data_IF_746228487076
#
_entry.id   IF_746228487076
#
_cell.length_a   1.000
_cell.length_b   1.000
_cell.length_c   1.000
_cell.angle_alpha   90.00
_cell.angle_beta   90.00
_cell.angle_gamma   90.00
#
_symmetry.space_group_name_H-M   'P 1'
#
loop_
_entity.id
_entity.type
_entity.pdbx_description
1 polymer ?
#
# COMPACT_ATOMS: atom_id res chain seq x y z
N UNK A 1 16.14 10.51 40.93
CA UNK A 1 14.66 10.81 40.05
C UNK A 1 14.94 10.60 38.74
N UNK A 2 15.60 9.74 38.12
CA UNK A 2 15.73 9.06 36.75
C UNK A 2 14.51 8.24 36.09
N UNK A 3 14.11 7.00 37.14
CA UNK A 3 13.03 6.22 36.54
C UNK A 3 12.12 6.59 36.33
N UNK A 4 11.68 7.98 36.55
CA UNK A 4 9.92 8.17 36.63
C UNK A 4 10.58 8.99 34.78
N UNK A 5 10.87 9.01 34.13
CA UNK A 5 10.69 10.01 33.15
C UNK A 5 10.81 8.76 31.98
N UNK A 6 11.83 7.86 31.84
CA UNK A 6 11.89 6.74 31.49
C UNK A 6 10.37 6.05 31.51
N UNK A 7 9.88 5.61 32.32
CA UNK A 7 8.45 5.52 31.62
C UNK A 7 7.72 6.29 31.21
N UNK A 8 7.57 7.56 31.72
CA UNK A 8 6.40 8.25 31.11
C UNK A 8 6.27 8.72 29.57
N UNK A 9 8.01 8.18 29.02
CA UNK A 9 8.39 8.13 27.68
C UNK A 9 7.68 6.71 26.95
N UNK A 10 7.92 5.54 27.75
CA UNK A 10 7.40 4.83 26.70
C UNK A 10 5.90 4.62 26.52
N UNK A 11 5.37 4.61 27.68
CA UNK A 11 3.54 5.24 27.77
C UNK A 11 3.08 6.27 26.99
N UNK A 12 4.29 7.05 26.79
CA UNK A 12 3.93 8.49 25.35
C UNK A 12 4.02 7.49 23.98
N UNK A 13 4.97 6.91 23.60
CA UNK A 13 5.39 5.76 22.91
C UNK A 13 4.68 5.16 22.35
N UNK A 14 3.88 4.43 23.49
CA UNK A 14 2.64 3.17 22.91
C UNK A 14 1.41 3.53 22.39
N UNK A 15 1.33 5.22 23.16
CA UNK A 15 -0.22 5.74 22.59
C UNK A 15 0.16 6.56 21.33
N UNK A 16 0.76 6.97 21.28
CA UNK A 16 1.35 7.44 19.73
C UNK A 16 1.53 6.46 18.68
N UNK A 17 2.25 4.95 18.98
CA UNK A 17 1.87 4.34 18.02
C UNK A 17 0.54 3.47 18.20
N UNK A 18 -0.60 3.29 19.01
CA UNK A 18 -1.90 2.97 19.23
C UNK A 18 -2.53 4.10 18.49
N UNK A 19 -2.39 5.21 18.14
CA UNK A 19 -3.38 6.36 17.90
C UNK A 19 -2.72 6.30 16.18
N UNK A 20 -1.39 6.45 15.86
CA UNK A 20 -1.11 6.15 14.53
C UNK A 20 -1.48 4.15 13.94
N UNK A 21 -1.47 3.60 14.56
CA UNK A 21 -2.07 2.00 14.06
C UNK A 21 -3.63 2.60 13.55
N UNK A 22 -4.44 3.20 14.38
CA UNK A 22 -5.67 3.43 14.20
C UNK A 22 -5.53 4.81 12.93
N UNK A 23 -5.34 5.66 12.93
CA UNK A 23 -5.16 6.50 11.98
C UNK A 23 -4.54 5.88 10.76
N UNK A 24 -3.87 4.52 10.57
CA UNK A 24 -3.36 3.82 9.95
C UNK A 24 -4.49 3.02 8.95
N UNK A 25 -5.40 3.04 9.72
CA UNK A 25 -6.55 1.45 9.90
C UNK A 25 -7.36 2.59 8.84
N UNK A 26 -7.83 3.83 9.62
CA UNK A 26 -8.91 4.94 9.18
C UNK A 26 -8.40 5.12 7.55
N UNK A 27 -7.33 5.27 7.35
CA UNK A 27 -6.90 5.79 6.09
C UNK A 27 -6.98 5.02 4.92
N UNK A 28 -6.99 3.65 5.25
CA UNK A 28 -7.01 2.56 4.02
C UNK A 28 -8.55 2.36 4.10
N UNK A 29 -9.19 2.58 4.68
CA UNK A 29 -11.03 2.18 4.55
C UNK A 29 -11.66 4.16 3.98
N UNK A 30 -10.54 4.86 3.66
CA UNK A 30 -10.99 6.14 3.11
C UNK A 30 -11.60 6.00 1.96
N UNK A 31 -12.94 6.19 1.45
CA UNK A 31 -13.79 6.22 0.32
C UNK A 31 -13.73 7.77 0.25
N UNK A 32 -12.88 7.87 -1.54
CA UNK A 32 -12.71 9.41 -1.81
C UNK A 32 -14.46 9.71 -2.28
N UNK A 33 -14.81 10.92 -1.74
CA UNK A 33 -15.70 11.52 -2.24
C UNK A 33 -17.01 11.19 -0.87
N UNK A 34 -16.81 11.01 0.45
CA UNK A 34 -17.71 10.97 1.05
C UNK A 34 -17.70 12.21 2.48
N UNK A 35 -18.38 13.73 1.82
CA UNK A 35 -18.29 14.57 2.90
C UNK A 35 -18.40 14.47 4.04
N UNK A 36 -19.20 13.47 4.97
CA UNK A 36 -18.82 13.38 6.39
C UNK A 36 -17.90 12.20 6.75
N UNK A 37 -17.08 12.02 5.71
CA UNK A 37 -15.94 10.85 6.33
C UNK A 37 -15.18 11.65 7.15
N UNK A 38 -14.35 12.99 7.50
CA UNK A 38 -13.58 14.20 8.23
C UNK A 38 -14.13 13.90 9.55
N UNK A 39 -16.03 14.15 9.81
CA UNK A 39 -16.59 14.49 10.92
C UNK A 39 -16.49 13.43 11.62
N UNK A 40 -16.90 11.52 10.79
CA UNK A 40 -17.24 10.92 11.16
C UNK A 40 -15.88 10.21 11.96
N UNK A 41 -14.62 10.45 11.08
CA UNK A 41 -13.53 10.06 11.84
C UNK A 41 -13.07 10.84 12.91
N UNK A 42 -13.21 12.39 13.16
CA UNK A 42 -12.83 12.77 14.06
C UNK A 42 -13.77 12.61 15.52
N UNK A 43 -15.03 12.35 15.18
CA UNK A 43 -16.17 11.66 16.17
C UNK A 43 -15.31 10.38 16.65
N UNK A 44 -15.51 9.13 15.91
CA UNK A 44 -15.08 7.96 16.33
C UNK A 44 -13.46 7.80 16.98
N UNK A 45 -12.25 9.04 16.24
CA UNK A 45 -11.28 8.95 17.26
C UNK A 45 -11.45 9.50 18.59
N UNK A 46 -12.36 10.80 18.79
CA UNK A 46 -12.54 11.61 19.89
C UNK A 46 -13.39 10.39 21.20
N UNK A 47 -13.82 9.74 20.53
CA UNK A 47 -14.59 8.36 21.32
C UNK A 47 -13.67 7.16 21.74
N UNK A 48 -12.87 6.91 20.85
CA UNK A 48 -11.65 5.86 21.18
C UNK A 48 -10.75 6.59 22.06
N UNK A 49 -10.47 7.94 21.56
CA UNK A 49 -9.34 8.77 23.01
C UNK A 49 -10.69 8.53 24.51
N UNK A 50 -11.61 8.63 24.64
CA UNK A 50 -12.35 8.64 26.01
C UNK A 50 -12.53 7.32 26.54
N UNK A 51 -12.46 6.76 25.65
CA UNK A 51 -12.75 4.76 25.74
C UNK A 51 -11.58 4.37 26.39
N UNK A 52 -10.40 5.44 26.12
CA UNK A 52 -8.38 4.76 26.66
C UNK A 52 -8.57 5.72 27.67
N UNK A 53 -9.38 6.87 28.45
CA UNK A 53 -8.81 7.94 28.92
C UNK A 53 -9.09 7.63 30.47
N UNK A 54 -8.90 6.28 30.93
CA UNK A 54 -9.33 5.38 32.43
C UNK A 54 -7.47 5.74 32.73
N UNK A 55 -6.63 6.30 31.94
CA UNK A 55 -5.48 6.43 32.16
C UNK A 55 -4.41 7.17 31.89
N UNK A 56 -5.19 8.23 31.22
CA UNK A 56 -4.01 9.32 30.77
C UNK A 56 -4.54 11.25 31.02
N UNK A 57 -3.44 11.55 31.36
CA UNK A 57 -3.25 13.52 31.64
C UNK A 57 -4.36 14.35 30.32
N UNK A 58 -5.61 14.49 30.63
CA UNK A 58 -6.76 15.09 29.57
C UNK A 58 -6.07 16.36 29.36
N UNK A 59 -4.81 16.67 29.72
CA UNK A 59 -4.05 18.37 28.94
C UNK A 59 -3.21 18.01 27.81
N UNK A 60 -2.68 16.67 27.73
CA UNK A 60 -1.61 16.09 26.81
C UNK A 60 -2.13 16.06 25.42
N UNK A 61 -3.67 15.06 25.86
CA UNK A 61 -4.54 14.88 24.90
C UNK A 61 -4.97 15.99 24.18
N UNK A 62 -5.38 17.11 24.63
CA UNK A 62 -6.04 18.74 24.10
C UNK A 62 -4.67 18.91 23.41
N UNK A 63 -3.80 18.60 23.79
CA UNK A 63 -2.14 19.36 23.53
C UNK A 63 -1.90 18.88 21.82
N UNK A 64 -2.34 17.59 21.82
CA UNK A 64 -2.14 16.77 20.68
C UNK A 64 -3.34 16.72 19.93
N UNK A 65 -4.61 17.39 20.07
CA UNK A 65 -5.23 17.14 19.29
C UNK A 65 -5.16 18.80 18.80
N UNK A 66 -4.87 19.57 19.61
CA UNK A 66 -4.70 21.09 19.19
C UNK A 66 -3.84 21.17 17.83
N UNK A 67 -2.65 20.76 18.23
CA UNK A 67 -1.63 20.33 17.70
C UNK A 67 -1.79 19.75 16.31
N UNK A 68 -2.37 18.93 16.19
CA UNK A 68 -2.69 18.01 14.84
C UNK A 68 -3.83 18.46 13.91
N UNK A 69 -4.66 19.43 14.54
CA UNK A 69 -5.31 20.47 14.42
C UNK A 69 -4.92 21.16 13.14
N UNK A 70 -4.31 22.18 13.52
CA UNK A 70 -3.18 22.86 13.03
C UNK A 70 -2.47 22.33 12.09
N UNK A 71 -1.56 21.30 11.87
CA UNK A 71 -0.92 20.66 11.05
C UNK A 71 -1.55 20.07 10.10
N UNK A 72 -3.09 19.33 9.98
CA UNK A 72 -4.06 18.99 9.08
C UNK A 72 -4.91 20.23 8.43
N UNK A 73 -4.75 21.45 9.20
CA UNK A 73 -5.24 22.56 8.65
C UNK A 73 -3.81 23.06 7.71
N UNK A 74 -2.75 23.25 8.27
CA UNK A 74 -1.63 23.90 6.81
C UNK A 74 -1.76 22.72 5.44
N UNK A 75 -1.80 21.52 6.24
CA UNK A 75 -1.34 20.26 5.05
C UNK A 75 -2.53 20.37 4.36
N UNK A 76 -3.65 20.75 4.24
CA UNK A 76 -4.69 20.58 3.49
C UNK A 76 -5.79 21.53 2.86
N UNK A 77 -5.36 22.72 4.09
CA UNK A 77 -5.69 23.63 3.52
C UNK A 77 -7.36 24.17 4.17
N UNK A 78 -7.72 25.58 3.84
CA UNK A 78 -9.18 25.69 4.74
C UNK A 78 -10.10 25.93 3.45
N UNK A 79 -11.06 24.90 3.13
CA UNK A 79 -11.92 24.88 2.42
C UNK A 79 -12.77 25.46 2.73
N UNK A 80 -13.02 27.00 2.06
CA UNK A 80 -13.89 27.78 2.14
C UNK A 80 -15.61 27.27 2.47
N UNK A 81 -15.80 28.13 3.63
CA UNK A 81 -17.00 27.86 4.00
C UNK A 81 -18.18 27.88 2.85
N UNK A 82 -19.08 26.60 2.77
CA UNK A 82 -20.47 27.16 2.41
C UNK A 82 -20.94 27.56 3.64
N UNK A 83 -21.37 29.24 3.55
CA UNK A 83 -22.33 29.80 4.56
C UNK A 83 -23.48 29.19 5.20
N UNK A 84 -23.72 28.59 6.16
CA UNK A 84 -25.11 28.50 6.52
C UNK A 84 -25.28 29.47 7.50
N UNK A 85 -26.18 30.70 7.20
CA UNK A 85 -26.40 31.76 8.62
C UNK A 85 -27.76 31.29 9.30
N UNK A 86 -27.62 31.51 10.81
CA UNK A 86 -28.46 31.50 11.75
C UNK A 86 -28.22 31.79 12.72
N UNK A 87 -28.59 33.58 12.79
CA UNK A 87 -28.49 34.13 14.23
C UNK A 87 -28.59 33.47 15.77
N UNK A 88 -27.06 34.69 16.50
CA UNK A 88 -27.55 35.08 18.01
C UNK A 88 -26.84 34.28 18.67
N UNK A 89 -26.36 34.76 19.88
CA UNK A 89 -26.19 35.56 20.19
C UNK A 89 -24.95 36.16 21.32
N UNK A 90 -24.57 37.15 21.51
CA UNK A 90 -23.36 37.99 22.23
C UNK A 90 -22.52 37.18 23.22
N UNK A 91 -21.54 37.08 23.80
CA UNK A 91 -20.76 37.89 24.62
C UNK A 91 -19.07 37.79 24.27
N UNK A 92 -18.82 39.40 24.41
CA UNK A 92 -17.67 39.77 24.52
C UNK A 92 -16.94 39.17 25.49
N UNK A 93 -15.45 39.15 25.45
CA UNK A 93 -13.97 39.13 25.79
C UNK A 93 -12.64 38.83 25.37
N UNK A 94 -12.00 39.60 24.93
CA UNK A 94 -10.65 40.01 25.00
C UNK A 94 -9.32 39.18 24.48
N UNK A 95 -9.52 39.76 23.21
CA UNK A 95 -8.29 39.78 22.19
C UNK A 95 -6.87 40.54 23.07
N UNK A 96 -6.17 39.53 23.28
CA UNK A 96 -4.62 40.53 23.94
C UNK A 96 -3.41 39.27 23.93
N UNK A 97 -3.51 38.22 23.08
CA UNK A 97 -2.68 36.93 22.95
C UNK A 97 -1.65 36.82 21.83
N UNK A 98 -2.34 36.91 20.48
CA UNK A 98 -2.16 36.58 19.51
C UNK A 98 -0.97 37.78 19.13
N UNK A 99 -0.36 38.53 19.30
CA UNK A 99 0.66 39.72 19.05
C UNK A 99 1.83 39.22 18.66
N UNK A 100 2.20 38.26 20.17
CA UNK A 100 3.83 38.10 20.37
C UNK A 100 4.25 37.08 19.35
N UNK A 101 3.21 36.38 18.88
CA UNK A 101 3.89 35.09 18.03
C UNK A 101 4.49 34.89 16.50
N UNK A 102 3.73 36.72 15.85
CA UNK A 102 3.90 36.55 14.41
C UNK A 102 5.07 37.51 14.39
N UNK A 103 5.91 37.66 15.32
CA UNK A 103 7.31 38.77 15.28
C UNK A 103 8.29 37.56 14.81
N UNK A 104 8.47 36.45 15.76
CA UNK A 104 9.08 35.18 15.86
C UNK A 104 8.81 34.53 13.96
N UNK A 105 8.00 34.57 13.61
CA UNK A 105 7.86 33.74 12.54
C UNK A 105 8.81 34.66 11.28
N UNK A 106 8.90 35.55 11.08
CA UNK A 106 9.45 36.87 9.97
C UNK A 106 10.51 36.90 9.68
N UNK A 107 11.49 36.42 10.66
CA UNK A 107 12.76 36.33 10.21
C UNK A 107 13.56 34.60 9.94
N UNK A 108 12.57 34.20 9.82
CA UNK A 108 13.18 32.56 9.18
C UNK A 108 12.24 32.05 7.84
N UNK A 109 12.01 32.84 7.20
CA UNK A 109 11.50 32.99 6.12
C UNK A 109 12.51 33.54 4.69
N UNK A 110 13.95 33.34 5.12
CA UNK A 110 14.89 33.34 3.99
C UNK A 110 16.47 32.12 3.95
N UNK A 111 15.55 31.30 4.79
CA UNK A 111 16.72 30.16 4.72
C UNK A 111 15.09 28.78 3.81
N UNK A 112 15.07 29.12 2.66
CA UNK A 112 14.65 27.91 1.65
C UNK A 112 15.86 27.06 1.47
N UNK A 113 16.03 26.20 2.29
CA UNK A 113 17.59 25.40 1.31
C UNK A 113 16.79 23.82 2.33
N UNK A 114 16.49 22.86 1.46
CA UNK A 114 17.26 21.95 1.40
C UNK A 114 17.05 21.02 2.69
N UNK A 115 16.01 21.14 2.98
CA UNK A 115 15.46 19.66 4.10
C UNK A 115 15.33 18.57 3.01
N UNK A 116 16.33 17.84 2.77
CA UNK A 116 16.38 16.40 2.07
C UNK A 116 15.50 15.42 2.83
N UNK A 117 14.64 15.19 1.63
CA UNK A 117 13.96 14.18 1.92
C UNK A 117 14.58 12.63 2.53
N UNK A 118 16.07 12.69 2.65
CA UNK A 118 16.85 11.82 3.25
C UNK A 118 16.61 11.51 4.54
N UNK A 119 16.40 12.05 6.07
CA UNK A 119 16.21 11.61 7.01
C UNK A 119 14.99 10.93 7.49
N UNK A 120 13.56 11.24 6.22
CA UNK A 120 12.33 10.52 6.33
C UNK A 120 12.64 8.78 5.84
N UNK A 121 13.71 8.07 5.06
CA UNK A 121 13.71 7.26 4.47
C UNK A 121 15.11 5.96 5.08
N UNK A 122 15.36 6.48 6.04
CA UNK A 122 16.21 5.54 6.48
C UNK A 122 16.14 4.17 6.96
N UNK A 123 15.98 3.73 5.86
CA UNK A 123 16.31 2.18 6.38
C UNK A 123 17.43 1.89 6.26
N UNK A 124 18.54 1.45 7.23
CA UNK A 124 19.90 1.69 7.26
C UNK A 124 19.75 -0.06 8.12
N UNK A 125 19.05 -0.42 8.58
CA UNK A 125 19.14 -1.93 9.72
C UNK A 125 18.49 -3.50 8.73
N UNK A 126 19.10 -3.95 8.80
CA UNK A 126 18.18 -5.40 8.22
C UNK A 126 18.24 -6.14 9.47
N UNK A 127 16.60 -6.33 9.74
CA UNK A 127 16.06 -6.62 11.08
C UNK A 127 15.98 -8.17 10.91
N UNK A 128 15.73 -8.89 9.76
CA UNK A 128 16.17 -10.25 9.63
C UNK A 128 15.63 -10.86 8.53
N UNK A 129 16.69 -12.12 7.64
CA UNK A 129 16.66 -12.63 6.70
C UNK A 129 15.97 -14.02 7.04
N UNK A 130 15.17 -14.10 5.82
CA UNK A 130 14.34 -15.22 5.41
C UNK A 130 14.81 -16.07 4.48
N UNK A 131 15.23 -17.88 4.47
CA UNK A 131 15.76 -18.41 3.70
C UNK A 131 15.53 -19.59 3.43
N UNK A 132 13.92 -19.71 3.51
CA UNK A 132 12.70 -21.15 3.69
C UNK A 132 12.92 -21.57 1.85
N UNK A 133 13.22 -20.68 1.22
CA UNK A 133 12.32 -21.20 0.03
C UNK A 133 13.65 -21.67 -0.51
N UNK A 134 13.97 -22.49 -1.79
CA UNK A 134 14.39 -23.09 -2.66
C UNK A 134 14.52 -22.39 -4.18
N UNK A 135 13.58 -21.78 -4.44
CA UNK A 135 13.45 -20.84 -5.46
C UNK A 135 12.81 -19.15 -5.42
N UNK A 136 13.26 -18.31 -6.53
CA UNK A 136 12.37 -17.12 -6.50
C UNK A 136 11.65 -17.08 -5.87
N UNK A 137 11.41 -16.23 -4.60
CA UNK A 137 10.34 -15.31 -4.46
C UNK A 137 9.73 -14.29 -4.84
N UNK A 138 8.69 -14.31 -5.68
CA UNK A 138 8.37 -13.33 -6.55
C UNK A 138 7.57 -12.42 -6.00
N UNK A 139 6.71 -12.63 -4.80
CA UNK A 139 5.92 -11.49 -4.18
C UNK A 139 6.06 -12.17 -2.83
N UNK A 140 6.16 -10.81 -2.18
CA UNK A 140 6.33 -10.06 -0.42
C UNK A 140 5.25 -9.53 -0.09
N UNK A 141 4.34 -10.01 0.64
CA UNK A 141 2.98 -9.02 0.92
C UNK A 141 2.91 -9.02 2.33
N UNK A 142 3.03 -7.91 3.40
CA UNK A 142 2.36 -7.45 4.52
C UNK A 142 1.04 -7.92 4.79
N UNK A 143 0.23 -8.15 5.70
CA UNK A 143 -0.80 -8.42 5.95
C UNK A 143 -1.34 -6.76 5.96
N UNK A 144 -2.81 -6.79 5.97
CA UNK A 144 -3.59 -5.35 5.95
C UNK A 144 -3.57 -4.81 7.15
N UNK A 145 -3.04 -3.98 8.11
CA UNK A 145 -2.93 -3.05 8.89
C UNK A 145 -1.95 -4.41 10.48
N UNK A 146 -1.30 -5.24 9.76
CA UNK A 146 -0.99 -6.14 10.81
C UNK A 146 0.30 -5.92 10.37
N UNK A 147 1.41 -5.85 10.83
CA UNK A 147 3.11 -5.79 10.54
C UNK A 147 3.68 -6.85 10.99
N UNK A 148 2.91 -7.95 11.71
CA UNK A 148 3.73 -9.11 12.64
C UNK A 148 3.28 -10.16 11.68
N UNK A 149 2.71 -10.08 10.15
CA UNK A 149 2.80 -10.99 9.09
C UNK A 149 3.13 -10.95 8.08
N UNK A 150 3.85 -11.39 7.52
CA UNK A 150 4.12 -11.53 6.17
C UNK A 150 4.02 -12.70 5.35
N UNK A 151 3.67 -12.45 3.93
CA UNK A 151 3.42 -13.74 2.96
C UNK A 151 4.48 -13.55 2.06
N UNK A 152 5.42 -14.67 2.24
CA UNK A 152 6.14 -15.03 0.77
C UNK A 152 5.75 -16.17 -0.19
N UNK A 153 5.79 -15.70 -1.53
CA UNK A 153 5.20 -16.63 -2.31
C UNK A 153 6.62 -17.02 -3.46
N UNK A 154 6.73 -18.02 -3.35
CA UNK A 154 7.66 -19.05 -4.42
C UNK A 154 7.66 -19.55 -5.67
N UNK A 155 8.20 -19.66 -6.17
CA UNK A 155 8.36 -20.48 -7.36
C UNK A 155 8.60 -21.79 -7.12
N UNK A 156 8.82 -22.37 -5.78
CA UNK A 156 9.00 -23.88 -5.36
C UNK A 156 7.50 -23.85 -5.09
N UNK A 157 6.57 -23.37 -5.02
CA UNK A 157 4.99 -24.15 -5.39
C UNK A 157 4.50 -23.76 -3.81
N UNK A 158 5.11 -23.47 -3.31
CA UNK A 158 5.01 -22.82 -1.22
C UNK A 158 4.62 -21.43 -1.21
N UNK A 159 3.97 -21.15 -0.34
CA UNK A 159 3.41 -19.82 0.32
C UNK A 159 4.05 -19.78 1.85
N UNK A 160 5.38 -18.80 2.16
CA UNK A 160 5.28 -19.14 3.80
C UNK A 160 5.02 -17.88 4.10
N UNK A 161 4.51 -18.31 5.66
CA UNK A 161 3.58 -17.04 6.63
C UNK A 161 4.69 -16.85 7.35
N UNK A 162 5.27 -15.48 7.40
CA UNK A 162 6.16 -15.40 8.73
C UNK A 162 5.98 -14.17 9.80
N UNK A 163 6.16 -14.61 11.00
CA UNK A 163 5.67 -13.56 12.24
C UNK A 163 7.26 -12.86 11.95
N UNK A 164 6.92 -11.76 11.68
CA UNK A 164 8.21 -10.84 11.55
C UNK A 164 8.45 -9.92 12.84
N UNK A 165 7.70 -10.10 13.85
CA UNK A 165 7.94 -9.21 15.27
C UNK A 165 7.81 -10.21 16.60
N UNK A 166 8.26 -11.60 15.82
CA UNK A 166 8.74 -12.76 16.68
C UNK A 166 10.09 -12.53 17.28
N UNK A 167 10.56 -12.70 18.15
CA UNK A 167 12.04 -12.15 18.94
C UNK A 167 12.39 -13.77 19.45
N UNK A 168 13.61 -14.47 18.01
CA UNK A 168 13.78 -13.91 16.79
C UNK A 168 12.54 -14.35 15.71
N UNK A 169 12.45 -13.49 14.91
CA UNK A 169 11.67 -13.61 13.73
C UNK A 169 11.22 -14.86 13.20
N UNK A 170 10.39 -15.62 12.46
CA UNK A 170 10.29 -16.81 12.24
C UNK A 170 9.33 -17.10 11.01
N UNK A 171 9.32 -18.33 10.60
CA UNK A 171 8.18 -18.70 9.48
C UNK A 171 7.35 -19.35 10.28
N UNK A 172 6.17 -19.30 10.59
CA UNK A 172 4.87 -18.99 11.56
C UNK A 172 4.36 -20.62 10.77
N UNK A 173 4.14 -20.67 9.55
CA UNK A 173 4.11 -22.22 8.97
C UNK A 173 4.06 -22.19 7.53
N UNK A 174 3.83 -23.24 6.35
CA UNK A 174 4.11 -23.01 4.78
C UNK A 174 2.88 -23.43 4.81
N UNK A 175 2.29 -22.88 3.67
CA UNK A 175 1.07 -23.11 2.91
C UNK A 175 1.41 -24.12 1.69
N UNK A 176 1.27 -25.39 1.53
CA UNK A 176 1.44 -26.43 0.54
C UNK A 176 0.00 -26.97 -0.20
N UNK A 177 0.06 -26.71 -1.89
CA UNK A 177 -1.44 -27.14 -2.25
C UNK A 177 -0.84 -27.02 -4.07
N UNK A 178 -0.18 -25.73 -4.04
CA UNK A 178 0.08 -25.75 -5.53
C UNK A 178 1.22 -26.63 -5.94
N UNK A 179 0.81 -27.02 -7.75
CA UNK A 179 2.02 -27.92 -8.35
C UNK A 179 3.16 -27.45 -8.98
N UNK A 180 2.86 -26.20 -9.14
CA UNK A 180 3.82 -25.12 -9.82
C UNK A 180 4.19 -24.07 -9.09
N UNK A 181 4.95 -23.26 -9.77
CA UNK A 181 5.52 -21.40 -9.20
C UNK A 181 3.98 -21.38 -8.92
N UNK A 182 3.98 -20.20 -7.60
CA UNK A 182 2.90 -20.07 -7.03
C UNK A 182 3.48 -18.19 -7.60
N UNK A 183 2.89 -17.40 -8.73
CA UNK A 183 3.00 -16.36 -8.86
C UNK A 183 1.91 -15.21 -8.91
N UNK A 184 1.21 -15.39 -7.59
CA UNK A 184 0.26 -14.24 -7.14
C UNK A 184 -0.29 -14.64 -5.66
N UNK A 185 -0.01 -13.47 -4.90
CA UNK A 185 -0.91 -13.40 -3.63
C UNK A 185 -1.21 -12.46 -2.88
N UNK A 186 -2.65 -12.28 -2.38
CA UNK A 186 -3.16 -11.23 -2.03
C UNK A 186 -4.23 -11.65 -0.45
N UNK A 187 -4.02 -10.77 0.82
CA UNK A 187 -4.85 -10.53 1.45
C UNK A 187 -6.06 -10.26 1.63
N UNK A 188 -6.98 -11.02 2.40
CA UNK A 188 -8.56 -10.50 2.40
C UNK A 188 -8.21 -8.89 3.29
N UNK A 189 -9.79 -8.04 3.32
CA UNK A 189 -8.89 -6.81 4.02
C UNK A 189 -9.06 -6.91 5.67
N UNK A 190 -9.43 -8.06 5.75
CA UNK A 190 -9.73 -8.98 7.73
C UNK A 190 -8.20 -9.50 7.80
N UNK A 191 -7.34 -10.09 7.00
CA UNK A 191 -6.35 -10.77 6.89
C UNK A 191 -6.41 -12.18 7.22
N UNK A 192 -8.10 -13.00 7.21
CA UNK A 192 -8.22 -13.72 8.12
C UNK A 192 -7.89 -14.80 6.85
N UNK A 193 -7.97 -14.55 5.52
CA UNK A 193 -7.94 -15.21 3.97
C UNK A 193 -7.19 -14.45 3.58
N UNK A 194 -6.07 -15.59 2.67
CA UNK A 194 -5.14 -15.63 1.91
C UNK A 194 -5.93 -16.36 0.68
N UNK A 195 -5.88 -15.44 -0.82
CA UNK A 195 -5.90 -15.79 -1.90
C UNK A 195 -4.42 -16.17 -2.25
N UNK A 196 -4.65 -17.16 -3.40
CA UNK A 196 -2.79 -17.81 -4.45
C UNK A 196 -3.40 -18.02 -5.41
N UNK A 197 -2.64 -17.74 -6.40
CA UNK A 197 -2.63 -18.70 -7.73
C UNK A 197 -1.01 -18.71 -8.48
N UNK A 198 -1.58 -19.52 -9.30
CA UNK A 198 0.05 -20.60 -9.80
C UNK A 198 -0.24 -20.79 -11.26
N UNK A 199 1.12 -20.79 -11.34
CA UNK A 199 1.02 -21.49 -12.69
C UNK A 199 0.58 -22.76 -13.48
N UNK A 200 -0.21 -23.14 -12.39
CA UNK A 200 -0.89 -24.83 -11.96
C UNK A 200 -2.29 -24.55 -12.87
N UNK A 201 -2.24 -23.02 -12.80
CA UNK A 201 -3.61 -22.59 -13.42
C UNK A 201 -4.85 -22.55 -11.82
N UNK A 202 -4.08 -23.30 -10.86
CA UNK A 202 -5.34 -23.24 -9.69
C UNK A 202 -4.86 -21.57 -9.12
N UNK A 203 -6.47 -21.16 -8.26
CA UNK A 203 -6.52 -20.27 -7.50
C UNK A 203 -6.53 -21.11 -6.20
N UNK A 204 -6.19 -20.96 -5.26
CA UNK A 204 -6.48 -21.33 -3.70
C UNK A 204 -6.84 -20.27 -2.57
N UNK A 205 -7.85 -20.63 -2.29
CA UNK A 205 -8.31 -19.71 -1.04
C UNK A 205 -8.11 -20.40 0.37
N UNK A 206 -6.74 -19.91 1.37
CA UNK A 206 -6.70 -20.14 2.38
C UNK A 206 -6.90 -19.51 3.78
N UNK A 207 -7.52 -20.33 4.73
CA UNK A 207 -7.84 -19.92 6.12
C UNK A 207 -6.75 -20.00 7.02
N UNK A 208 -6.09 -18.44 6.54
CA UNK A 208 -4.80 -18.64 7.46
C UNK A 208 -4.64 -18.76 8.91
N UNK A 209 -5.92 -18.55 9.77
CA UNK A 209 -5.76 -19.08 11.42
C UNK A 209 -5.70 -20.27 11.86
N UNK A 210 -6.54 -21.11 10.11
CA UNK A 210 -6.53 -22.30 10.70
C UNK A 210 -5.70 -23.21 10.27
N UNK A 211 -4.94 -22.61 9.05
CA UNK A 211 -3.83 -23.17 8.25
C UNK A 211 -4.09 -23.88 7.42
N UNK A 212 -5.28 -24.02 6.59
CA UNK A 212 -5.26 -24.88 5.94
C UNK A 212 -6.25 -24.13 5.06
N UNK A 213 -6.17 -25.02 3.37
CA UNK A 213 -7.07 -24.60 1.96
C UNK A 213 -8.42 -24.73 2.56
N UNK A 214 -9.62 -23.91 2.29
CA UNK A 214 -10.83 -23.48 1.86
C UNK A 214 -10.87 -23.89 0.82
N UNK A 215 -10.56 -23.96 -0.29
CA UNK A 215 -10.83 -23.78 -1.54
C UNK A 215 -10.01 -23.96 -2.60
N UNK A 216 -10.18 -24.80 -3.92
CA UNK A 216 -8.83 -24.88 -4.78
C UNK A 216 -9.90 -25.09 -5.91
N UNK A 217 -9.69 -23.64 -6.85
CA UNK A 217 -10.71 -23.83 -8.21
C UNK A 217 -9.58 -23.55 -8.86
N UNK A 218 -10.06 -24.08 -10.38
CA UNK A 218 -9.19 -24.31 -11.65
C UNK A 218 -9.46 -23.33 -13.08
N UNK A 219 -8.83 -22.70 -13.50
CA UNK A 219 -8.94 -21.23 -14.13
C UNK A 219 -9.88 -21.99 -15.33
N UNK A 220 -10.59 -21.65 -15.91
CA UNK A 220 -11.27 -22.08 -16.82
C UNK A 220 -10.77 -22.45 -18.32
N UNK A 221 -10.17 -21.91 -18.43
CA UNK A 221 -9.25 -22.28 -19.89
C UNK A 221 -8.45 -23.50 -19.81
N UNK A 222 -8.03 -23.99 -18.52
CA UNK A 222 -6.57 -24.79 -17.90
C UNK A 222 -5.76 -24.01 -18.37
N UNK A 223 -5.12 -22.36 -17.90
CA UNK A 223 -3.96 -21.48 -18.33
C UNK A 223 -3.63 -21.61 -17.02
N UNK A 224 -2.14 -21.33 -17.03
CA UNK A 224 -1.34 -20.68 -16.44
C UNK A 224 -2.14 -19.41 -15.47
N UNK A 225 -2.41 -19.05 -14.18
CA UNK A 225 -2.74 -17.46 -13.42
C UNK A 225 -1.50 -16.83 -13.38
N UNK A 226 -1.62 -15.62 -13.63
CA UNK A 226 -0.23 -14.93 -13.39
C UNK A 226 -0.20 -14.30 -12.61
N UNK A 227 -1.38 -13.36 -11.84
CA UNK A 227 -2.17 -12.70 -10.86
C UNK A 227 -3.21 -12.95 -10.27
N UNK A 228 -3.26 -12.41 -9.25
CA UNK A 228 -4.80 -12.24 -8.41
C UNK A 228 -5.02 -11.03 -7.31
N UNK A 229 -6.02 -10.82 -7.13
CA UNK A 229 -6.32 -9.74 -5.62
C UNK A 229 -7.43 -9.63 -5.50
N UNK A 230 -7.79 -9.62 -4.28
CA UNK A 230 -9.08 -9.72 -3.82
C UNK A 230 -9.85 -8.45 -4.10
N UNK A 231 -11.09 -8.26 -4.42
CA UNK A 231 -11.66 -7.08 -4.49
C UNK A 231 -12.06 -6.57 -3.02
N UNK A 232 -11.59 -5.20 -2.87
CA UNK A 232 -11.05 -4.50 -1.67
C UNK A 232 -12.53 -4.16 -0.80
N UNK A 233 -13.23 -4.32 -1.34
CA UNK A 233 -14.93 -4.36 -0.59
C UNK A 233 -15.78 -5.47 0.22
N UNK A 234 -15.10 -6.68 -0.74
CA UNK A 234 -15.19 -8.06 -0.75
C UNK A 234 -14.91 -8.83 -1.28
N UNK A 235 -14.61 -9.79 0.09
CA UNK A 235 -13.82 -10.67 0.40
C UNK A 235 -13.83 -12.30 -0.36
N UNK A 236 -15.21 -12.22 -1.04
CA UNK A 236 -15.61 -13.45 -1.50
C UNK A 236 -15.53 -13.62 -3.40
N UNK A 237 -14.66 -12.28 -3.34
CA UNK A 237 -14.86 -11.59 -4.80
C UNK A 237 -13.15 -11.52 -5.19
N UNK A 238 -12.39 -12.03 -6.33
CA UNK A 238 -11.13 -12.28 -6.14
C UNK A 238 -11.53 -12.18 -7.86
N UNK A 239 -10.00 -11.05 -8.66
CA UNK A 239 -10.36 -10.48 -10.08
C UNK A 239 -8.32 -11.28 -9.87
N UNK A 240 -8.51 -12.02 -11.39
CA UNK A 240 -7.44 -12.97 -11.43
C UNK A 240 -6.91 -12.36 -13.12
N UNK A 241 -6.01 -12.96 -13.49
CA UNK A 241 -5.16 -12.79 -14.56
C UNK A 241 -4.29 -14.01 -15.13
N UNK A 242 -4.73 -14.48 -16.61
CA UNK A 242 -4.07 -15.42 -16.61
C UNK A 242 -3.31 -15.60 -18.00
N UNK A 243 -2.00 -16.61 -18.43
CA UNK A 243 -1.79 -16.66 -19.66
C UNK A 243 -2.38 -16.17 -20.89
N UNK A 244 -3.70 -16.77 -21.07
CA UNK A 244 -4.04 -16.54 -22.45
C UNK A 244 -5.04 -15.02 -22.65
N UNK A 245 -4.55 -14.21 -21.48
CA UNK A 245 -4.61 -12.64 -21.58
C UNK A 245 -6.47 -12.51 -21.00
N UNK A 246 -6.69 -13.49 -20.56
CA UNK A 246 -8.08 -13.32 -19.74
C UNK A 246 -8.09 -12.63 -18.38
N UNK A 247 -8.99 -11.96 -18.05
CA UNK A 247 -9.32 -10.72 -16.86
C UNK A 247 -10.49 -11.56 -16.23
N UNK A 248 -10.55 -12.22 -15.64
CA UNK A 248 -11.42 -12.95 -14.52
C UNK A 248 -11.80 -12.49 -13.46
N UNK A 249 -13.06 -12.91 -13.02
CA UNK A 249 -13.53 -12.13 -11.70
C UNK A 249 -14.25 -13.77 -11.16
N UNK A 250 -13.60 -13.76 -9.93
CA UNK A 250 -14.07 -15.27 -9.09
C UNK A 250 -14.80 -15.50 -8.08
N UNK A 251 -16.00 -15.42 -7.71
CA UNK A 251 -16.39 -15.76 -6.23
C UNK A 251 -16.11 -16.82 -5.42
N UNK A 252 -14.67 -16.20 -4.78
CA UNK A 252 -13.78 -17.63 -3.91
C UNK A 252 -14.49 -18.63 -2.92
N UNK A 253 -15.73 -18.33 -2.45
CA UNK A 253 -16.44 -18.57 -1.89
C UNK A 253 -17.35 -19.94 -2.19
N UNK A 254 -18.07 -19.51 -3.43
CA UNK A 254 -18.59 -20.31 -4.22
C UNK A 254 -18.15 -20.88 -5.39
N UNK A 255 -17.00 -20.70 -5.70
CA UNK A 255 -16.24 -21.24 -6.90
C UNK A 255 -16.84 -21.01 -7.84
N UNK A 256 -17.62 -19.74 -8.45
CA UNK A 256 -18.77 -19.94 -9.76
C UNK A 256 -17.86 -18.34 -10.05
N UNK A 257 -17.43 -18.25 -11.18
CA UNK A 257 -17.52 -17.23 -12.07
C UNK A 257 -19.06 -16.65 -12.73
N UNK A 258 -18.85 -15.28 -12.10
CA UNK A 258 -20.41 -14.62 -12.63
C UNK A 258 -20.18 -14.20 -13.80
N UNK A 259 -21.46 -14.13 -14.58
CA UNK A 259 -22.00 -13.91 -15.79
C UNK A 259 -21.17 -12.21 -16.14
N UNK A 260 -20.54 -12.41 -17.62
CA UNK A 260 -20.25 -11.16 -17.84
C UNK A 260 -18.54 -10.87 -16.64
N UNK A 261 -17.92 -11.77 -16.11
CA UNK A 261 -17.19 -11.43 -15.38
C UNK A 261 -15.64 -12.03 -15.82
N UNK A 262 -15.70 -11.99 -17.24
CA UNK A 262 -14.37 -12.23 -17.72
C UNK A 262 -14.61 -11.18 -18.84
N UNK A 263 -12.88 -10.70 -19.63
CA UNK A 263 -12.64 -10.04 -20.51
C UNK A 263 -11.51 -10.60 -20.99
N UNK A 264 -10.93 -10.29 -22.06
CA UNK A 264 -9.79 -10.36 -23.03
C UNK A 264 -9.07 -9.09 -23.02
N UNK A 265 -7.89 -9.12 -22.39
CA UNK A 265 -7.23 -7.91 -22.40
C UNK A 265 -6.25 -8.02 -24.09
N UNK A 266 -5.68 -9.12 -24.31
CA UNK A 266 -5.12 -9.21 -25.81
C UNK A 266 -3.31 -9.29 -25.46
N UNK A 267 -2.86 -10.71 -24.65
CA UNK A 267 -1.74 -10.80 -23.88
C UNK A 267 -1.49 -11.67 -22.53
N UNK A 268 -0.77 -12.05 -22.04
CA UNK A 268 -0.54 -12.48 -20.79
C UNK A 268 -0.78 -11.19 -19.70
N UNK A 269 -2.00 -11.53 -18.82
CA UNK A 269 -1.78 -10.40 -18.27
C UNK A 269 -0.83 -10.54 -17.06
N UNK A 270 -0.38 -9.92 -16.79
CA UNK A 270 0.80 -9.71 -15.73
C UNK A 270 0.56 -9.18 -13.98
N UNK A 271 -0.17 -8.05 -14.03
CA UNK A 271 -0.79 -7.25 -13.12
C UNK A 271 -2.15 -6.67 -13.35
N UNK A 272 -2.59 -6.50 -11.88
CA UNK A 272 -3.89 -5.90 -11.40
C UNK A 272 -3.77 -4.73 -10.73
N UNK A 273 -4.22 -3.98 -10.69
CA UNK A 273 -4.53 -2.87 -9.12
C UNK A 273 -5.99 -2.87 -9.10
N UNK A 274 -6.32 -2.48 -7.91
CA UNK A 274 -8.04 -2.11 -8.01
C UNK A 274 -7.41 -0.91 -6.94
N UNK A 275 -8.93 0.28 -7.56
CA UNK A 275 -8.89 1.17 -6.65
C UNK A 275 -9.97 0.42 -5.30
N UNK A 276 -9.24 1.47 -4.02
CA UNK A 276 -9.84 1.02 -2.58
C UNK A 276 -11.86 1.07 -2.56
N UNK A 277 -12.25 1.66 -3.31
CA UNK A 277 -13.60 1.34 -3.49
C UNK A 277 -13.86 -0.18 -4.46
N UNK A 278 -13.37 -0.69 -4.81
CA UNK A 278 -13.55 -1.99 -5.94
C UNK A 278 -14.31 -1.95 -6.92
N UNK A 279 -14.84 -0.98 -7.36
CA UNK A 279 -15.75 -0.39 -9.01
C UNK A 279 -14.61 -0.47 -9.91
N UNK A 280 -13.67 -0.13 -9.72
CA UNK A 280 -12.47 0.41 -10.89
C UNK A 280 -11.13 -0.94 -10.26
N UNK A 281 -10.39 -0.99 -11.20
CA UNK A 281 -9.44 -1.82 -11.08
C UNK A 281 -8.41 -1.71 -12.41
N UNK A 282 -7.26 -1.30 -12.89
CA UNK A 282 -6.62 -1.57 -14.00
C UNK A 282 -6.09 -3.33 -14.18
N UNK A 283 -5.67 -3.63 -15.31
CA UNK A 283 -4.83 -4.69 -15.22
C UNK A 283 -3.60 -4.45 -16.96
N UNK A 284 -2.65 -4.92 -16.30
CA UNK A 284 -2.02 -4.70 -17.36
C UNK A 284 -1.13 -6.03 -18.13
N UNK A 285 -0.46 -6.00 -19.39
CA UNK A 285 0.03 -7.17 -20.09
C UNK A 285 1.51 -7.22 -20.73
N UNK A 286 1.93 -8.25 -20.87
CA UNK A 286 3.50 -8.38 -21.14
C UNK A 286 3.59 -7.76 -22.77
N UNK A 287 2.40 -7.32 -23.11
CA UNK A 287 2.97 -6.39 -24.28
C UNK A 287 2.74 -4.71 -23.75
N UNK A 288 3.19 -4.52 -23.08
CA UNK A 288 2.66 -3.07 -22.29
C UNK A 288 1.13 -2.38 -22.65
N UNK A 289 -0.10 -2.87 -22.31
CA UNK A 289 -1.08 -2.79 -22.58
C UNK A 289 -1.34 -2.64 -21.33
N UNK A 290 -2.23 -1.36 -20.78
CA UNK A 290 -2.80 -1.64 -19.61
C UNK A 290 -4.75 -0.89 -20.24
N UNK A 291 -5.44 -1.70 -19.22
CA UNK A 291 -6.82 -1.34 -19.46
C UNK A 291 -7.74 -1.32 -18.23
N UNK A 292 -8.02 0.19 -17.86
CA UNK A 292 -9.12 0.21 -16.89
C UNK A 292 -10.42 -0.85 -17.55
N UNK A 293 -10.97 -1.20 -15.90
CA UNK A 293 -11.91 -1.61 -15.87
C UNK A 293 -12.99 -1.18 -15.00
N UNK A 294 -14.24 -1.20 -14.78
CA UNK A 294 -15.14 -1.08 -14.42
C UNK A 294 -16.24 -2.05 -13.73
N UNK A 295 -16.02 -2.78 -12.41
CA UNK A 295 -17.21 -4.14 -12.15
C UNK A 295 -18.23 -3.49 -11.59
N UNK A 296 -19.50 -3.95 -12.13
CA UNK A 296 -20.56 -3.65 -11.46
C UNK A 296 -21.33 -4.02 -10.40
N UNK A 297 -20.94 -3.88 -9.70
CA UNK A 297 -21.85 -4.19 -7.87
C UNK A 297 -21.63 -5.30 -7.30
N UNK A 298 -22.74 -6.28 -7.09
CA UNK A 298 -23.02 -7.46 -6.87
C UNK A 298 -22.41 -8.78 -8.04
N UNK A 299 -22.86 -8.35 -8.70
CA UNK A 299 -22.53 -9.03 -10.02
C UNK A 299 -21.55 -9.58 -10.72
N UNK A 300 -20.40 -8.58 -10.72
CA UNK A 300 -19.04 -9.22 -10.91
C UNK A 300 -18.97 -8.57 -12.59
N UNK A 301 -19.56 -8.08 -13.38
CA UNK A 301 -19.50 -8.01 -14.76
C UNK A 301 -18.68 -7.01 -15.07
N UNK A 302 -17.88 -6.93 -16.26
CA UNK A 302 -16.83 -6.18 -16.30
C UNK A 302 -17.22 -5.30 -17.62
N UNK A 303 -16.61 -3.99 -17.32
CA UNK A 303 -16.21 -3.46 -18.27
C UNK A 303 -15.65 -2.53 -18.37
N UNK A 304 -14.78 -3.02 -19.91
CA UNK A 304 -13.59 -1.92 -20.53
C UNK A 304 -13.52 -0.15 -20.75
N UNK A 305 -12.94 -0.03 -20.39
CA UNK A 305 -13.38 1.67 -20.09
C UNK A 305 -12.03 2.22 -21.21
N UNK A 306 -10.45 2.68 -20.63
CA UNK A 306 -9.54 3.05 -21.01
C UNK A 306 -8.30 2.50 -21.23
N UNK A 307 -7.82 2.59 -22.37
CA UNK A 307 -6.94 1.93 -22.75
C UNK A 307 -4.96 2.93 -22.60
N UNK A 308 -4.08 2.37 -22.08
CA UNK A 308 -3.08 3.20 -22.44
C UNK A 308 -1.97 2.32 -22.93
N UNK A 309 -0.24 2.82 -23.28
CA UNK A 309 0.19 1.97 -23.85
C UNK A 309 1.63 2.15 -23.11
N UNK A 310 2.47 1.23 -22.92
CA UNK A 310 3.93 1.83 -22.17
C UNK A 310 4.97 1.13 -23.05
N UNK A 311 6.10 1.00 -23.11
CA UNK A 311 7.13 0.86 -23.81
C UNK A 311 7.74 -0.46 -23.85
N UNK A 312 7.17 -1.54 -22.74
CA UNK A 312 7.95 -2.57 -22.50
C UNK A 312 6.48 -3.55 -21.61
N UNK A 313 7.04 -4.66 -21.49
CA UNK A 313 5.84 -5.52 -20.94
C UNK A 313 5.89 -5.13 -19.04
N UNK A 314 4.77 -4.70 -18.78
CA UNK A 314 4.45 -4.53 -17.63
C UNK A 314 4.55 -5.41 -16.42
N UNK A 315 5.15 -5.50 -15.37
CA UNK A 315 5.14 -5.96 -14.18
C UNK A 315 4.59 -5.85 -13.36
N UNK A 316 4.60 -4.72 -12.74
CA UNK A 316 3.50 -4.33 -11.79
C UNK A 316 2.74 -3.32 -11.54
N UNK A 317 1.51 -3.30 -11.19
CA UNK A 317 0.61 -2.38 -11.09
C UNK A 317 0.48 -1.64 -9.67
N UNK A 318 0.90 -0.82 -8.98
CA UNK A 318 0.28 0.15 -7.85
C UNK A 318 -0.27 1.08 -7.34
N UNK A 319 -0.98 0.93 -7.01
CA UNK A 319 -2.65 2.48 -6.89
C UNK A 319 -2.21 2.57 -5.69
N UNK A 320 -2.60 3.91 -5.58
CA UNK A 320 -2.44 4.82 -4.55
C UNK A 320 -3.30 6.25 -4.48
N UNK A 321 -4.02 6.11 -3.54
CA UNK A 321 -5.52 7.21 -3.35
C UNK A 321 -4.76 8.72 -3.58
N UNK A 322 -3.94 8.61 -2.89
CA UNK A 322 -3.05 9.88 -2.02
C UNK A 322 -1.95 10.77 -2.45
N UNK A 323 -1.48 10.55 -4.07
CA UNK A 323 -0.42 11.23 -4.30
C UNK A 323 -0.88 13.00 -4.78
N UNK A 324 -0.43 13.53 -3.84
CA UNK A 324 -0.34 15.22 -4.46
C UNK A 324 -1.89 15.56 -4.74
N UNK A 325 -3.18 15.32 -4.00
CA UNK A 325 -4.07 15.47 -4.13
C UNK A 325 -4.78 15.00 -5.35
N UNK A 326 -3.83 13.94 -6.17
CA UNK A 326 -4.99 13.06 -7.53
C UNK A 326 -4.95 11.84 -6.96
N UNK A 327 -5.35 10.66 -7.52
CA UNK A 327 -5.18 9.00 -7.41
C UNK A 327 -3.97 9.14 -8.52
N UNK A 328 -3.32 7.96 -8.45
CA UNK A 328 -1.86 7.77 -9.12
C UNK A 328 -2.07 6.27 -9.04
N UNK A 329 -1.22 5.96 -10.23
CA UNK A 329 -0.88 4.69 -11.00
C UNK A 329 0.48 4.56 -10.83
N UNK A 330 1.25 3.44 -10.26
CA UNK A 330 2.67 3.38 -10.62
C UNK A 330 2.51 1.55 -11.03
N UNK A 331 3.70 2.14 -12.51
CA UNK A 331 3.21 0.96 -13.38
C UNK A 331 5.12 0.71 -13.72
N UNK A 332 5.68 -0.28 -13.35
CA UNK A 332 7.16 -1.29 -13.76
C UNK A 332 6.81 -2.00 -14.77
N UNK A 333 7.55 -1.40 -15.87
CA UNK A 333 7.77 -1.93 -17.63
C UNK A 333 8.94 -2.58 -17.69
N UNK A 334 9.11 -3.45 -18.17
CA UNK A 334 10.38 -3.80 -18.84
C UNK A 334 11.32 -3.69 -20.03
N UNK A 335 10.80 -1.76 -20.02
CA UNK A 335 11.84 -0.87 -20.79
C UNK A 335 13.24 -0.36 -20.13
N UNK A 336 13.16 -0.83 -18.67
CA UNK A 336 14.17 -0.11 -18.21
C UNK A 336 13.27 1.36 -16.81
N UNK A 337 12.11 1.16 -16.97
CA UNK A 337 11.41 2.00 -16.84
C UNK A 337 10.17 2.06 -15.92
N UNK A 338 10.13 3.02 -14.51
CA UNK A 338 8.89 3.20 -13.74
C UNK A 338 8.49 4.28 -13.97
N UNK A 339 7.21 4.00 -14.96
CA UNK A 339 6.22 5.39 -15.17
C UNK A 339 5.23 5.42 -13.63
N UNK A 340 4.97 7.02 -13.49
CA UNK A 340 4.10 7.49 -12.51
C UNK A 340 3.49 8.01 -13.11
N UNK A 341 1.90 7.46 -13.08
CA UNK A 341 0.51 7.71 -13.89
C UNK A 341 -0.37 8.73 -13.15
N UNK A 342 -0.89 10.13 -13.29
CA UNK A 342 -1.77 10.42 -13.04
C UNK A 342 -3.01 10.07 -13.31
N UNK A 343 -4.41 9.77 -12.82
CA UNK A 343 -5.86 9.31 -12.98
C UNK A 343 -6.53 10.17 -13.21
N UNK A 344 -7.02 10.30 -14.08
CA UNK A 344 -7.68 12.16 -14.65
C UNK A 344 -8.52 12.07 -14.64
N UNK A 345 -9.80 11.00 -14.82
CA UNK A 345 -11.23 11.03 -14.84
C UNK A 345 -11.98 9.79 -14.10
N UNK A 346 -12.93 9.67 -13.81
CA UNK A 346 -13.52 8.63 -13.10
C UNK A 346 -13.70 7.13 -13.76
N UNK A 347 -13.42 7.06 -15.56
CA UNK A 347 -13.19 6.23 -16.22
C UNK A 347 -11.95 5.63 -16.33
N UNK A 348 -10.78 5.89 -15.23
CA UNK A 348 -9.47 5.56 -15.20
C UNK A 348 -8.52 5.54 -16.13
N UNK A 349 -8.73 7.46 -17.04
CA UNK A 349 -7.80 7.74 -18.04
C UNK A 349 -6.37 7.57 -17.65
N UNK A 350 -5.61 7.35 -17.99
CA UNK A 350 -3.81 7.83 -16.91
C UNK A 350 -3.28 9.08 -18.17
N UNK A 351 -3.03 9.48 -17.32
CA UNK A 351 -1.62 10.77 -17.99
C UNK A 351 -0.55 10.83 -17.35
N UNK A 352 0.43 10.27 -18.36
CA UNK A 352 2.43 10.54 -17.83
C UNK A 352 2.66 11.92 -16.49
N UNK A 353 2.63 11.20 -15.45
CA UNK A 353 3.15 12.33 -14.41
C UNK A 353 4.89 12.27 -14.52
N UNK A 354 5.72 11.69 -14.03
CA UNK A 354 7.29 11.38 -14.23
C UNK A 354 7.37 9.79 -15.21
N UNK A 355 9.05 9.64 -15.45
CA UNK A 355 9.02 8.87 -15.42
C UNK A 355 10.36 8.70 -15.00
N UNK A 356 10.77 7.12 -13.99
CA UNK A 356 12.24 7.28 -13.42
C UNK A 356 13.05 5.75 -14.22
N UNK A 357 13.87 5.95 -14.28
CA UNK A 357 15.49 4.85 -15.16
C UNK A 357 15.51 3.80 -13.90
N UNK A 358 15.08 2.60 -14.02
CA UNK A 358 15.12 1.17 -13.06
C UNK A 358 15.50 0.51 -13.85
N UNK A 359 16.83 -0.54 -13.50
CA UNK A 359 17.65 -1.43 -14.18
C UNK A 359 15.78 -2.95 -13.91
N UNK A 360 15.15 -2.78 -15.49
CA UNK A 360 14.66 -4.11 -15.46
C UNK A 360 14.37 -4.13 -16.67
N UNK A 361 14.68 -5.23 -17.29
CA UNK A 361 14.36 -5.94 -18.27
C UNK A 361 13.67 -7.54 -18.70
N UNK A 362 14.60 -8.02 -17.49
CA UNK A 362 14.12 -9.87 -18.24
C UNK A 362 13.49 -10.04 -16.46
N UNK A 363 13.36 -9.64 -15.59
CA UNK A 363 12.46 -10.42 -14.22
C UNK A 363 11.45 -8.95 -14.03
N UNK A 364 10.16 -9.67 -13.33
CA UNK A 364 9.23 -9.13 -13.04
C UNK A 364 9.46 -8.56 -11.40
N UNK A 365 10.11 -7.18 -11.90
CA UNK A 365 9.93 -6.54 -10.49
C UNK A 365 8.74 -5.83 -10.00
N UNK A 366 8.55 -5.53 -8.88
CA UNK A 366 7.80 -5.00 -7.99
C UNK A 366 8.34 -3.74 -7.82
N UNK A 367 7.42 -2.63 -7.39
CA UNK A 367 7.49 -1.24 -7.20
C UNK A 367 6.35 -0.87 -6.53
N UNK A 368 6.23 -0.26 -5.28
CA UNK A 368 5.13 0.23 -4.20
C UNK A 368 5.22 1.26 -3.84
N UNK A 369 4.31 2.28 -3.68
CA UNK A 369 4.08 3.23 -3.10
C UNK A 369 4.61 3.27 -1.71
N UNK A 370 5.16 4.43 -1.21
CA UNK A 370 5.65 3.69 0.51
C UNK A 370 4.02 4.80 1.40
N UNK A 371 3.73 3.99 2.28
CA UNK A 371 2.55 4.52 3.11
C UNK A 371 2.43 5.88 3.56
N UNK A 372 1.01 6.95 3.14
CA UNK A 372 1.96 7.86 4.13
C UNK A 372 1.51 8.14 5.30
N UNK A 373 2.24 8.62 6.07
CA UNK A 373 2.09 8.83 7.23
C UNK A 373 1.93 10.38 7.35
N UNK A 374 1.11 10.83 8.72
CA UNK A 374 0.24 11.87 8.63
C UNK A 374 1.54 12.96 9.06
N UNK A 375 2.95 12.67 9.30
CA UNK A 375 4.04 14.11 9.68
C UNK A 375 4.55 13.80 8.28
N UNK A 376 4.62 12.98 7.23
CA UNK A 376 5.88 12.83 6.39
C UNK A 376 5.23 14.13 5.37
N UNK A 377 6.57 14.79 4.97
CA UNK A 377 6.92 16.01 4.09
C UNK A 377 6.90 14.68 2.38
N UNK A 378 6.45 14.95 1.35
CA UNK A 378 7.11 14.55 0.77
C UNK A 378 6.37 13.15 0.39
N UNK A 379 6.20 12.46 -0.96
CA UNK A 379 5.57 10.92 -1.26
C UNK A 379 6.80 10.14 -2.38
N UNK A 380 7.26 8.91 -1.72
CA UNK A 380 7.86 8.17 -1.77
C UNK A 380 7.24 7.04 -2.66
N UNK A 381 7.84 6.49 -3.89
CA UNK A 381 8.24 4.98 -4.10
C UNK A 381 9.52 4.59 -3.73
N UNK A 382 8.90 2.63 -3.88
CA UNK A 382 10.03 1.67 -3.96
C UNK A 382 9.95 1.48 -4.80
N UNK A 383 11.33 0.88 -5.26
CA UNK A 383 11.46 -0.16 -6.56
C UNK A 383 12.23 -1.28 -5.87
N UNK A 384 11.93 -2.19 -6.54
CA UNK A 384 13.22 -3.38 -6.85
C UNK A 384 13.99 -2.93 -8.03
N UNK A 385 14.94 -3.63 -7.89
CA UNK A 385 15.95 -3.40 -9.25
C UNK A 385 16.85 -4.91 -9.62
N UNK A 386 16.89 -4.86 -10.58
CA UNK A 386 17.77 -6.29 -11.82
C UNK A 386 19.29 -6.07 -10.97
N UNK A 387 19.73 -4.36 -10.46
CA UNK A 387 21.09 -4.55 -9.97
C UNK A 387 21.64 -5.02 -8.55
N UNK A 388 20.17 -5.61 -8.42
CA UNK A 388 20.47 -6.43 -6.86
C UNK A 388 20.12 -5.38 -5.55
N UNK A 389 19.44 -4.04 -6.31
CA UNK A 389 19.72 -2.80 -5.27
C UNK A 389 17.59 -2.53 -4.96
N UNK A 390 17.40 -2.03 -4.16
CA UNK A 390 15.80 -0.97 -3.63
C UNK A 390 16.56 0.20 -3.57
N UNK A 391 15.44 0.84 -4.98
CA UNK A 391 15.23 2.45 -4.93
C UNK A 391 14.69 2.89 -4.07
N UNK A 392 14.54 4.27 -3.52
CA UNK A 392 13.61 5.07 -2.87
C UNK A 392 13.15 6.13 -3.93
N UNK A 393 12.45 6.43 -4.33
CA UNK A 393 12.47 7.56 -5.56
C UNK A 393 11.48 8.70 -4.96
N UNK A 394 11.91 9.92 -4.96
CA UNK A 394 11.00 11.27 -5.06
C UNK A 394 9.97 11.46 -5.73
N UNK A 395 8.47 11.48 -5.94
CA UNK A 395 7.73 11.89 -6.53
C UNK A 395 7.42 13.31 -6.89
N UNK A 396 7.29 14.00 -5.78
CA UNK A 396 7.29 15.26 -5.28
C UNK A 396 8.22 16.10 -5.95
N UNK A 397 9.59 15.81 -5.36
CA UNK A 397 10.48 16.48 -5.83
C UNK A 397 10.54 17.11 -7.12
N UNK A 398 11.30 18.68 -7.16
CA UNK A 398 12.04 19.04 -8.86
C UNK A 398 13.58 18.45 -8.76
N UNK A 399 13.65 17.50 -7.66
CA UNK A 399 15.24 16.97 -7.68
C UNK A 399 16.04 16.72 -9.59
N UNK A 400 16.84 16.90 -9.70
CA UNK A 400 17.67 16.25 -11.19
C UNK A 400 17.84 14.79 -10.85
N UNK A 401 17.89 14.59 -9.48
CA UNK A 401 18.38 12.99 -9.25
C UNK A 401 16.88 12.73 -8.47
N UNK A 402 15.88 11.98 -8.02
CA UNK A 402 14.82 11.60 -7.70
C UNK A 402 14.97 10.35 -6.91
N UNK A 403 16.64 9.82 -7.04
CA UNK A 403 16.99 8.89 -6.15
C UNK A 403 17.28 9.53 -4.15
N UNK A 404 16.08 8.95 -3.43
CA UNK A 404 16.90 9.43 -2.38
C UNK A 404 17.21 8.83 -1.12
N UNK A 405 17.22 7.17 -1.09
CA UNK A 405 17.56 6.50 -0.86
C UNK A 405 17.99 4.79 -1.83
N UNK A 406 19.08 4.19 -1.35
CA UNK A 406 19.16 2.89 -2.40
C UNK A 406 19.41 1.97 -1.25
N UNK A 407 19.19 0.54 -0.53
CA UNK A 407 19.69 -0.21 -0.14
C UNK A 407 20.45 -1.63 -0.98
N UNK A 408 21.06 -1.97 -0.35
CA UNK A 408 22.08 -2.86 -0.61
C UNK A 408 22.46 -3.81 0.28
N UNK A 409 21.71 -5.20 -0.22
CA UNK A 409 21.83 -6.27 0.76
C UNK A 409 21.85 -7.58 -0.12
N UNK A 410 21.25 -7.56 -1.30
CA UNK A 410 21.00 -8.44 -2.28
C UNK A 410 22.00 -8.80 -2.71
N UNK A 411 22.08 -10.33 -3.02
CA UNK A 411 23.21 -10.64 -4.25
C UNK A 411 22.44 -11.04 -5.84
N UNK A 412 21.57 -10.94 -6.03
CA UNK A 412 20.46 -11.20 -7.15
C UNK A 412 19.34 -9.92 -7.51
N UNK A 413 19.08 -9.96 -8.46
CA UNK A 413 17.91 -9.50 -8.72
C UNK A 413 16.46 -9.41 -7.37
N UNK A 414 16.71 -7.86 -6.90
CA UNK A 414 15.56 -7.64 -6.32
C UNK A 414 13.91 -7.84 -7.04
N UNK A 415 13.17 -8.70 -6.56
CA UNK A 415 11.80 -8.95 -7.04
C UNK A 415 10.31 -8.39 -6.84
N UNK A 416 10.33 -8.55 -5.08
CA UNK A 416 9.17 -8.37 -4.49
C UNK A 416 9.50 -7.23 -3.29
N UNK A 417 9.01 -6.06 -3.39
CA UNK A 417 8.77 -5.34 -2.58
C UNK A 417 7.35 -5.12 -2.03
N UNK A 418 7.33 -4.65 -0.44
CA UNK A 418 6.07 -4.87 0.59
C UNK A 418 6.54 -3.88 1.88
N UNK A 419 5.87 -2.70 2.38
CA UNK A 419 5.94 -2.32 3.60
C UNK A 419 4.84 -2.97 4.16
N UNK A 420 5.21 -2.82 5.58
CA UNK A 420 4.28 -2.96 6.96
C UNK A 420 3.35 -1.49 6.41
N UNK A 421 2.32 -1.75 7.53
CA UNK A 421 1.27 -0.16 7.07
C UNK A 421 1.87 0.38 8.05
N UNK A 422 2.64 0.64 8.84
CA UNK A 422 3.27 1.67 9.78
C UNK A 422 4.54 2.13 9.23
N UNK A 423 4.87 1.87 8.06
CA UNK A 423 6.18 1.75 7.23
C UNK A 423 7.50 1.87 8.15
N UNK A 424 7.39 1.11 9.70
CA UNK A 424 8.83 0.63 10.54
C UNK A 424 9.29 -0.48 9.87
N UNK A 425 8.58 -1.35 9.16
CA UNK A 425 9.66 -2.51 8.18
C UNK A 425 9.05 -2.38 7.22
N UNK A 426 10.27 -3.00 5.94
CA UNK A 426 10.47 -3.40 4.68
C UNK A 426 10.45 -4.87 4.47
N UNK A 427 9.53 -4.94 3.38
CA UNK A 427 10.27 -6.42 3.20
C UNK A 427 10.88 -6.44 1.68
N UNK A 428 11.54 -7.50 1.37
CA UNK A 428 12.40 -7.18 0.04
C UNK A 428 12.32 -9.32 -0.24
N UNK A 429 12.42 -9.12 -1.74
CA UNK A 429 12.83 -10.86 -2.15
C UNK A 429 13.94 -10.58 -3.07
N UNK A 430 14.36 -11.69 -3.58
CA UNK A 430 15.12 -11.90 -4.66
C UNK A 430 14.96 -13.11 -5.53
N UNK A 431 15.89 -13.62 -6.63
CA UNK A 431 15.54 -14.55 -7.52
C UNK A 431 15.99 -15.67 -6.85
N UNK A 432 17.02 -15.64 -5.55
CA UNK A 432 17.75 -16.52 -4.82
C UNK A 432 16.79 -17.42 -3.78
N UNK A 433 15.60 -16.60 -3.54
CA UNK A 433 14.72 -17.05 -2.66
C UNK A 433 15.15 -16.53 -1.09
N UNK A 434 15.92 -15.78 -1.13
CA UNK A 434 15.82 -14.97 -0.16
C UNK A 434 15.49 -13.70 0.04
N UNK A 435 14.83 -13.29 1.45
CA UNK A 435 13.76 -12.31 1.70
C UNK A 435 14.72 -11.51 3.03
N UNK A 436 14.53 -10.18 2.61
CA UNK A 436 15.82 -9.30 3.78
C UNK A 436 14.16 -8.34 4.08
N UNK A 437 14.20 -8.38 5.64
CA UNK A 437 13.33 -7.29 6.11
C UNK A 437 13.95 -6.63 7.04
N UNK A 438 13.76 -4.99 6.72
CA UNK A 438 14.83 -4.00 6.69
C UNK A 438 13.84 -2.81 7.73
N UNK A 439 14.19 -2.70 8.85
CA UNK A 439 13.68 -1.89 9.63
C UNK A 439 14.29 -0.56 9.51
N UNK A 440 13.59 0.32 9.97
CA UNK A 440 13.76 1.70 9.98
C UNK A 440 14.43 2.10 10.87
N UNK A 441 15.42 3.20 10.87
CA UNK A 441 16.04 4.10 12.19
C UNK A 441 15.79 5.00 12.62
#
# INVERSE_FOLDING_TARGET
>A
MSCGVIYYWEIALGTLSLIFALDARFNAYRAPGNPNFKTLYIRRRSQLLRENSKFKDIETIKKYINIRSQLLQRRYGVQDNISISSSSSRHRSSSKASLAIEESITINSKKKNDMTISENYAFSGVHHIFDQHTEQVSIVKFANNDRSKLCCASHDGTVSICDVTASPPRVAFVLEGHTKAVTGCDWSASNDLLVTCGADGAMILWDVNRRRQLRAVQDQLQAPLLCCVFQPVNNNMVIAGNARGMVEVLNVSTGIYPRGGSSILGGRVTSIACESSGRMFWAANDKGVIISYRMSGAGGALSKLRRCCVGGAVSCLSWSPWLARHPALLVSAADDSLYLFRISDREGSLSLKKRFDIAHRHHGVQSTFCPIMSFRRGVCVVSGSEDACVYFLDIEGHAEQPVVNKLQGHAHPVLGVSFSYDESLLATSDVSGLVIIWRRS
#
